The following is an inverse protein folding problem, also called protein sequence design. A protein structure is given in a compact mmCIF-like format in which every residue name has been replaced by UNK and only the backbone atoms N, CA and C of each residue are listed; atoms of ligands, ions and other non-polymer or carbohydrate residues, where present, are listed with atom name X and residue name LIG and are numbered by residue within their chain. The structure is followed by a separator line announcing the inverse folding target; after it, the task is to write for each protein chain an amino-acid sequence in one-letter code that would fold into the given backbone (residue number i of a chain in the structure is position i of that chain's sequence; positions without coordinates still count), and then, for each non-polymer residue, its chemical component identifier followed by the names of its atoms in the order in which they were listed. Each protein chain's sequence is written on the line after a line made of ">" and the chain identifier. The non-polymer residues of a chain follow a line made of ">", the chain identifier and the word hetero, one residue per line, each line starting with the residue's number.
data_IF_811904270513
#
_entry.id   IF_811904270513
#
_cell.length_a   1.000
_cell.length_b   1.000
_cell.length_c   1.000
_cell.angle_alpha   90.00
_cell.angle_beta   90.00
_cell.angle_gamma   90.00
#
_symmetry.space_group_name_H-M   'P 1'
#
loop_
_entity.id
_entity.type
_entity.pdbx_description
1 polymer ?
#
# COMPACT_ATOMS: atom_id res chain seq x y z
N UNK A 1 4.31 4.27 21.77
CA UNK A 1 3.82 3.88 20.77
C UNK A 1 4.96 2.33 20.02
N UNK A 2 4.64 1.47 20.53
CA UNK A 2 5.02 -0.24 20.23
C UNK A 2 5.36 -0.14 18.84
N UNK A 3 6.36 -0.94 18.12
CA UNK A 3 6.79 -1.39 16.96
C UNK A 3 5.41 -1.94 15.68
N UNK A 4 4.54 -1.92 16.38
CA UNK A 4 3.19 -2.88 16.08
C UNK A 4 2.51 -1.94 15.29
N UNK A 5 2.17 -1.00 16.00
CA UNK A 5 1.57 0.02 15.39
C UNK A 5 1.79 0.62 14.07
N UNK A 6 3.36 0.98 13.93
CA UNK A 6 3.82 0.98 12.88
C UNK A 6 3.66 0.49 11.67
N UNK A 7 3.54 -0.91 11.56
CA UNK A 7 3.33 -1.51 10.54
C UNK A 7 1.97 -1.70 10.21
N UNK A 8 0.71 -1.88 11.29
CA UNK A 8 -0.79 -2.08 10.72
C UNK A 8 -1.25 -0.69 10.19
N UNK A 9 -0.48 0.95 10.12
CA UNK A 9 -0.68 2.04 9.68
C UNK A 9 -0.46 1.70 8.42
N UNK A 10 0.79 1.10 7.97
CA UNK A 10 1.59 0.97 6.86
C UNK A 10 1.02 -0.33 6.19
N UNK A 11 0.08 -0.97 6.58
CA UNK A 11 -0.75 -2.26 5.42
C UNK A 11 -1.84 -1.48 4.73
N UNK A 12 -2.37 -0.47 4.87
CA UNK A 12 -3.83 0.20 4.28
C UNK A 12 -3.49 0.78 3.28
N UNK A 13 -1.89 0.91 2.60
CA UNK A 13 -1.87 2.30 1.48
C UNK A 13 -1.02 2.29 -0.22
N UNK A 14 -1.15 0.77 -0.05
CA UNK A 14 -0.84 0.60 -1.34
C UNK A 14 -1.87 0.43 -2.90
N UNK A 15 -2.70 1.20 -2.95
CA UNK A 15 -3.29 1.27 -4.14
C UNK A 15 -3.28 2.98 -4.48
N UNK A 16 -2.14 3.23 -5.41
CA UNK A 16 -2.11 3.88 -6.83
C UNK A 16 -1.00 4.24 -7.94
N UNK A 17 -0.74 2.42 -7.98
CA UNK A 17 0.10 2.67 -8.93
C UNK A 17 0.21 1.05 -9.65
N UNK A 18 -1.38 0.86 -9.98
CA UNK A 18 -1.35 -0.25 -11.58
C UNK A 18 -2.41 0.28 -12.26
N UNK A 19 -1.67 1.50 -12.91
CA UNK A 19 -2.24 1.93 -14.43
C UNK A 19 -1.20 1.33 -15.65
N UNK A 20 -2.24 0.38 -16.45
CA UNK A 20 -1.82 -0.40 -17.53
C UNK A 20 -1.26 -0.33 -18.04
N UNK A 21 -0.60 -1.30 -19.24
CA UNK A 21 0.30 -0.88 -20.31
C UNK A 21 -0.04 -1.92 -21.60
N UNK A 22 -0.94 -2.05 -22.23
CA UNK A 22 -1.39 -2.57 -23.36
C UNK A 22 -0.02 -2.11 -24.74
N UNK A 23 0.16 -3.89 -25.05
CA UNK A 23 1.12 -3.27 -26.24
C UNK A 23 0.67 -4.44 -26.90
N UNK A 24 -0.16 -4.43 -28.03
CA UNK A 24 -0.61 -5.10 -28.90
C UNK A 24 0.53 -4.80 -30.10
N UNK A 25 1.70 -5.39 -30.74
CA UNK A 25 2.02 -4.88 -32.00
C UNK A 25 2.97 -5.74 -32.70
N UNK A 26 2.44 -6.88 -33.22
CA UNK A 26 3.37 -7.96 -34.17
C UNK A 26 3.83 -7.47 -35.43
N UNK A 27 4.74 -8.10 -35.53
CA UNK A 27 5.29 -8.76 -36.99
C UNK A 27 6.42 -9.95 -37.12
N UNK A 28 6.67 -10.60 -37.84
CA UNK A 28 7.13 -11.85 -38.50
C UNK A 28 8.42 -11.88 -38.37
N UNK A 29 9.29 -12.91 -38.19
CA UNK A 29 10.61 -13.64 -39.32
C UNK A 29 11.64 -13.41 -39.24
N UNK A 30 11.79 -14.63 -38.98
CA UNK A 30 13.16 -15.46 -39.35
C UNK A 30 14.13 -16.53 -38.76
N UNK A 31 14.21 -17.87 -39.25
CA UNK A 31 15.47 -18.32 -38.18
C UNK A 31 17.17 -18.37 -38.83
N UNK A 32 17.80 -18.65 -38.07
CA UNK A 32 18.57 -19.79 -38.77
C UNK A 32 18.82 -20.87 -37.99
N UNK A 33 18.94 -21.87 -38.78
CA UNK A 33 19.88 -23.15 -38.04
C UNK A 33 20.86 -23.34 -37.22
N UNK A 34 20.98 -23.83 -36.20
CA UNK A 34 22.68 -24.32 -35.54
C UNK A 34 22.38 -25.24 -34.98
N UNK A 35 23.45 -26.87 -35.35
CA UNK A 35 23.15 -27.86 -34.60
C UNK A 35 23.40 -28.36 -33.13
N UNK A 36 22.74 -29.26 -32.68
CA UNK A 36 23.21 -30.26 -31.97
C UNK A 36 23.86 -29.94 -31.12
N UNK A 37 23.57 -30.51 -29.72
CA UNK A 37 23.98 -31.40 -28.56
C UNK A 37 23.16 -32.34 -27.47
N UNK A 38 23.19 -33.33 -28.16
CA UNK A 38 22.27 -34.08 -27.17
C UNK A 38 22.70 -34.48 -25.47
N UNK A 39 21.69 -33.21 -24.86
CA UNK A 39 21.78 -33.75 -23.16
C UNK A 39 21.07 -34.60 -22.69
N UNK A 40 21.83 -35.82 -21.80
CA UNK A 40 20.59 -37.03 -20.93
C UNK A 40 19.70 -36.04 -20.38
N UNK A 41 18.42 -37.20 -20.07
CA UNK A 41 17.35 -36.67 -19.53
C UNK A 41 17.71 -36.76 -17.87
N UNK A 42 18.17 -35.63 -17.30
CA UNK A 42 17.70 -35.61 -15.86
C UNK A 42 16.41 -35.05 -15.66
N UNK A 43 15.48 -36.43 -15.32
CA UNK A 43 13.79 -36.10 -14.46
C UNK A 43 14.49 -35.07 -13.45
N UNK A 44 14.28 -33.83 -13.99
CA UNK A 44 13.83 -32.95 -12.52
C UNK A 44 12.69 -32.93 -12.52
N UNK A 45 12.05 -33.35 -11.12
CA UNK A 45 10.75 -33.37 -10.41
C UNK A 45 10.42 -32.29 -11.05
N UNK A 46 9.03 -31.79 -11.65
CA UNK A 46 8.78 -30.65 -11.23
C UNK A 46 8.10 -29.90 -9.88
N UNK A 47 9.35 -29.34 -9.01
CA UNK A 47 8.99 -28.80 -7.74
C UNK A 47 8.01 -27.61 -8.20
N UNK A 48 7.26 -27.97 -8.67
CA UNK A 48 6.08 -26.66 -8.62
C UNK A 48 4.57 -27.76 -7.91
N UNK A 49 4.51 -27.15 -6.69
CA UNK A 49 2.91 -28.09 -5.90
C UNK A 49 2.20 -28.13 -6.85
N UNK A 50 1.73 -28.78 -7.12
CA UNK A 50 0.67 -29.22 -7.91
C UNK A 50 -0.60 -28.32 -7.21
N UNK A 51 -1.08 -27.26 -7.85
CA UNK A 51 -2.68 -26.38 -7.47
C UNK A 51 -3.17 -27.47 -8.02
N UNK A 52 -3.43 -28.63 -6.76
CA UNK A 52 -4.50 -29.44 -6.19
C UNK A 52 -5.36 -29.32 -4.97
N UNK A 53 -6.65 -28.63 -5.10
CA UNK A 53 -7.58 -28.72 -3.84
C UNK A 53 -7.31 -27.50 -3.55
N UNK A 54 -7.01 -26.39 -3.94
CA UNK A 54 -8.12 -24.79 -3.69
C UNK A 54 -9.38 -24.27 -4.11
N UNK A 55 -9.70 -24.98 -3.45
CA UNK A 55 -11.63 -24.71 -3.36
C UNK A 55 -12.00 -23.66 -3.86
N UNK A 56 -13.69 -23.57 -4.13
CA UNK A 56 -14.16 -22.41 -4.55
C UNK A 56 -13.98 -20.88 -4.12
N UNK A 57 -13.44 -21.03 -2.71
CA UNK A 57 -12.89 -20.15 -2.11
C UNK A 57 -11.60 -19.27 -2.28
N UNK A 58 -10.36 -20.12 -1.99
CA UNK A 58 -9.29 -19.77 -2.59
C UNK A 58 -9.50 -19.00 -4.27
N UNK A 59 -9.96 -19.55 -5.38
CA UNK A 59 -10.76 -18.68 -6.55
C UNK A 59 -10.99 -17.38 -6.28
N UNK A 60 -12.43 -17.38 -5.17
CA UNK A 60 -12.80 -15.92 -4.63
C UNK A 60 -12.21 -14.97 -4.17
N UNK A 61 -11.02 -15.60 -3.35
CA UNK A 61 -10.27 -14.37 -2.40
C UNK A 61 -9.18 -13.77 -3.01
N UNK A 62 -8.26 -14.96 -4.22
CA UNK A 62 -7.57 -14.52 -5.18
C UNK A 62 -8.06 -13.35 -6.27
N UNK A 63 -9.50 -13.62 -7.24
CA UNK A 63 -9.95 -12.22 -7.88
C UNK A 63 -10.60 -11.25 -7.22
N UNK A 64 -10.52 -11.23 -5.67
CA UNK A 64 -11.23 -10.32 -5.08
C UNK A 64 -9.69 -9.34 -4.56
N UNK A 65 -8.77 -9.70 -4.13
CA UNK A 65 -7.36 -9.36 -4.04
C UNK A 65 -7.18 -8.27 -5.38
N UNK A 66 -6.95 -9.06 -6.00
CA UNK A 66 -6.90 -8.69 -7.76
C UNK A 66 -7.99 -7.12 -7.84
N UNK A 67 -8.79 -7.12 -7.67
CA UNK A 67 -9.65 -6.19 -8.15
C UNK A 67 -9.94 -5.23 -6.92
N UNK A 68 -10.02 -5.33 -6.11
CA UNK A 68 -9.67 -3.92 -5.00
C UNK A 68 -9.01 -3.36 -5.33
N UNK A 69 -9.26 -1.99 -5.94
CA UNK A 69 -8.65 -1.03 -5.90
C UNK A 69 -9.13 0.59 -5.43
N UNK A 70 -9.57 0.35 -4.01
CA UNK A 70 -9.29 1.34 -3.03
C UNK A 70 -8.41 2.25 -2.70
N UNK A 71 -8.70 3.67 -2.64
CA UNK A 71 -7.84 4.43 -1.95
C UNK A 71 -8.91 5.44 -1.44
N UNK A 72 -8.74 5.31 0.09
CA UNK A 72 -9.49 6.46 1.00
C UNK A 72 -8.74 7.69 0.77
N UNK A 73 -8.28 7.98 -0.17
CA UNK A 73 -7.76 9.48 -0.07
C UNK A 73 -8.23 10.40 -0.98
N UNK A 74 -8.96 11.51 -0.41
CA UNK A 74 -9.87 12.25 -1.27
C UNK A 74 -10.80 12.10 -1.35
N UNK A 75 -11.71 10.91 -0.75
CA UNK A 75 -12.88 10.32 -1.08
C UNK A 75 -13.89 11.19 -0.06
N UNK A 76 -15.19 11.27 -0.48
CA UNK A 76 -15.80 11.66 0.46
C UNK A 76 -16.17 10.74 1.28
N UNK A 77 -16.64 10.87 3.14
CA UNK A 77 -17.06 9.64 4.03
C UNK A 77 -17.90 8.68 3.77
N UNK A 78 -19.07 9.38 2.76
CA UNK A 78 -19.77 8.16 2.60
C UNK A 78 -19.48 7.03 1.59
N UNK A 79 -18.08 7.83 0.49
CA UNK A 79 -17.78 6.35 -0.43
C UNK A 79 -17.05 5.85 0.16
N UNK A 80 -15.83 6.32 1.60
CA UNK A 80 -15.14 5.45 2.56
C UNK A 80 -16.24 4.51 3.25
N UNK A 81 -17.47 4.72 3.81
CA UNK A 81 -18.15 4.01 4.33
C UNK A 81 -18.77 2.98 2.76
N UNK A 82 -18.91 2.85 2.22
CA UNK A 82 -19.73 2.16 1.14
C UNK A 82 -18.55 0.97 0.52
N UNK A 83 -17.34 1.13 0.84
CA UNK A 83 -15.93 0.98 0.17
C UNK A 83 -15.92 -0.14 1.49
N UNK A 84 -15.86 0.22 2.93
CA UNK A 84 -15.70 -0.63 4.12
C UNK A 84 -16.82 -1.82 4.26
N UNK A 85 -18.27 -1.63 3.95
CA UNK A 85 -19.19 -2.20 3.71
C UNK A 85 -18.87 -3.36 2.79
N UNK A 86 -18.50 -3.10 1.62
CA UNK A 86 -18.31 -3.37 0.67
C UNK A 86 -17.67 -4.72 0.83
N UNK A 87 -16.12 -4.26 1.07
CA UNK A 87 -15.39 -5.11 1.69
C UNK A 87 -15.81 -6.23 2.85
N UNK A 88 -16.59 -5.84 3.59
CA UNK A 88 -17.20 -6.16 4.62
C UNK A 88 -18.13 -7.42 4.36
N UNK A 89 -18.98 -7.19 3.09
CA UNK A 89 -19.86 -8.21 2.37
C UNK A 89 -18.79 -9.39 1.87
N UNK A 90 -17.85 -9.10 1.30
CA UNK A 90 -17.06 -9.65 0.37
C UNK A 90 -16.22 -10.60 1.49
N UNK A 91 -15.82 -10.16 3.25
CA UNK A 91 -15.46 -11.05 3.63
C UNK A 91 -15.89 -12.01 4.08
N UNK A 92 -17.18 -11.29 4.57
CA UNK A 92 -18.62 -12.42 5.29
C UNK A 92 -18.98 -13.60 3.69
N UNK A 93 -19.17 -13.57 2.69
CA UNK A 93 -19.14 -13.81 1.31
C UNK A 93 -18.41 -15.64 1.57
N UNK A 94 -16.86 -15.08 1.83
CA UNK A 94 -15.41 -15.72 1.89
C UNK A 94 -15.94 -16.65 3.46
N UNK A 95 -16.32 -16.08 4.31
CA UNK A 95 -16.15 -16.94 5.59
C UNK A 95 -17.23 -18.32 5.17
N UNK A 96 -18.71 -17.86 4.59
CA UNK A 96 -19.70 -18.46 3.95
C UNK A 96 -19.17 -19.71 3.39
N UNK A 97 -17.92 -19.78 2.37
CA UNK A 97 -17.38 -20.65 1.31
C UNK A 97 -16.18 -21.56 2.01
N UNK A 98 -15.71 -20.66 2.93
CA UNK A 98 -14.98 -21.67 3.85
C UNK A 98 -14.57 -23.06 3.99
N UNK A 99 -13.63 -23.51 4.04
CA UNK A 99 -13.54 -24.45 4.50
C UNK A 99 -13.40 -24.96 6.01
N UNK A 100 -14.07 -26.31 6.70
CA UNK A 100 -13.45 -26.60 8.05
C UNK A 100 -12.00 -26.57 8.38
N UNK A 101 -11.48 -26.24 7.60
CA UNK A 101 -9.92 -26.45 8.23
C UNK A 101 -9.56 -25.00 8.15
N UNK A 102 -9.63 -24.23 7.97
CA UNK A 102 -9.31 -22.71 7.49
C UNK A 102 -10.59 -21.34 8.09
N UNK A 103 -11.95 -22.34 8.09
CA UNK A 103 -12.66 -21.27 8.91
C UNK A 103 -12.84 -20.63 9.84
N UNK A 104 -12.52 -21.40 10.84
CA UNK A 104 -12.35 -19.98 11.89
C UNK A 104 -11.37 -19.12 11.91
N UNK A 105 -10.42 -19.09 11.11
CA UNK A 105 -9.09 -17.69 11.03
C UNK A 105 -9.67 -17.25 9.62
N UNK A 106 -10.81 -17.79 8.66
CA UNK A 106 -11.52 -16.59 8.13
C UNK A 106 -12.60 -16.10 8.81
N UNK A 107 -13.20 -16.55 9.74
CA UNK A 107 -14.28 -15.84 10.76
C UNK A 107 -13.63 -14.99 11.69
N UNK A 108 -11.91 -15.10 12.17
CA UNK A 108 -11.41 -14.40 12.93
C UNK A 108 -11.13 -12.82 12.29
N UNK A 109 -10.77 -13.08 10.90
CA UNK A 109 -10.87 -11.58 10.06
C UNK A 109 -11.98 -11.05 10.16
N UNK A 110 -13.09 -11.59 9.76
CA UNK A 110 -14.47 -11.20 9.77
C UNK A 110 -14.63 -10.34 10.60
N UNK A 111 -14.52 -11.01 12.24
CA UNK A 111 -14.93 -10.29 13.32
C UNK A 111 -14.12 -8.83 13.39
N UNK A 112 -12.46 -9.24 13.52
CA UNK A 112 -12.07 -7.89 13.29
C UNK A 112 -11.97 -6.99 12.63
N UNK A 113 -12.23 -7.25 11.16
CA UNK A 113 -12.50 -6.08 10.48
C UNK A 113 -13.91 -5.53 10.31
N UNK A 114 -14.83 -6.29 10.86
CA UNK A 114 -16.20 -5.74 11.53
C UNK A 114 -15.96 -4.99 12.26
N UNK A 115 -15.14 -4.92 13.44
CA UNK A 115 -14.76 -4.58 14.52
C UNK A 115 -13.86 -2.80 14.20
N UNK A 116 -13.82 -2.89 12.87
CA UNK A 116 -12.76 -1.75 12.51
C UNK A 116 -13.69 -0.85 11.73
N UNK A 117 -14.83 -1.46 10.89
CA UNK A 117 -15.81 -1.12 10.16
C UNK A 117 -17.00 -0.42 11.44
N UNK A 118 -16.89 -1.14 12.09
CA UNK A 118 -17.41 -0.59 13.78
C UNK A 118 -17.34 0.86 13.95
N UNK A 119 -16.12 0.53 14.62
CA UNK A 119 -14.86 1.77 15.15
C UNK A 119 -15.46 3.04 14.13
N UNK A 120 -14.81 2.56 12.43
CA UNK A 120 -15.03 4.19 11.81
C UNK A 120 -16.48 4.03 11.81
N UNK A 121 -17.77 3.99 11.82
CA UNK A 121 -18.89 4.19 11.38
C UNK A 121 -18.73 5.02 13.25
N UNK A 122 -18.08 4.54 14.03
CA UNK A 122 -18.84 6.12 14.98
C UNK A 122 -17.86 7.18 15.32
N UNK A 123 -16.71 7.44 14.36
CA UNK A 123 -16.45 8.53 13.96
C UNK A 123 -17.16 9.11 12.04
N UNK A 124 -18.26 8.67 12.38
CA UNK A 124 -18.69 8.78 10.39
C UNK A 124 -17.81 8.41 9.30
N UNK A 125 -17.00 7.64 9.58
CA UNK A 125 -15.93 7.21 8.42
C UNK A 125 -14.97 8.83 7.90
N UNK A 126 -15.18 9.20 8.71
CA UNK A 126 -14.42 10.44 8.68
C UNK A 126 -12.89 10.72 9.61
N UNK A 127 -11.88 9.98 9.10
CA UNK A 127 -10.41 9.54 9.87
C UNK A 127 -9.88 11.16 10.23
N UNK A 128 -10.50 12.18 10.01
CA UNK A 128 -10.18 13.11 10.88
C UNK A 128 -10.59 13.64 12.01
N UNK A 129 -12.33 13.06 12.49
CA UNK A 129 -12.88 12.97 13.26
C UNK A 129 -12.31 12.01 14.39
N UNK A 130 -11.62 11.15 14.09
CA UNK A 130 -10.98 10.24 15.05
C UNK A 130 -9.97 11.19 16.51
N UNK A 131 -10.41 10.75 17.48
CA UNK A 131 -9.34 11.79 18.57
C UNK A 131 -8.28 10.58 18.79
N UNK A 132 -7.21 11.30 19.51
CA UNK A 132 -6.18 10.71 19.82
C UNK A 132 -6.36 9.59 20.66
N UNK A 133 -6.68 9.69 21.71
CA UNK A 133 -7.89 8.45 22.61
C UNK A 133 -8.64 7.31 21.97
N UNK A 134 -9.15 7.47 20.87
CA UNK A 134 -9.57 6.71 19.95
C UNK A 134 -8.88 5.50 19.66
N UNK A 135 -7.30 5.96 19.42
CA UNK A 135 -6.50 4.43 18.89
C UNK A 135 -6.70 3.63 19.97
N UNK A 136 -6.90 3.74 21.26
CA UNK A 136 -6.75 2.62 22.30
C UNK A 136 -7.96 1.31 22.21
N UNK A 137 -8.97 1.89 20.91
CA UNK A 137 -10.15 1.50 21.13
C UNK A 137 -9.61 -0.58 20.63
N UNK A 138 -10.09 -1.17 21.39
CA UNK A 138 -9.91 -2.81 21.20
C UNK A 138 -10.18 -3.08 20.23
N UNK A 139 -10.94 -2.63 19.20
CA UNK A 139 -11.60 -2.85 18.18
C UNK A 139 -10.40 -3.05 16.89
N UNK A 140 -9.64 -1.57 17.16
CA UNK A 140 -8.42 -1.17 16.58
C UNK A 140 -6.97 -2.24 16.67
N UNK A 141 -7.07 -2.26 18.60
CA UNK A 141 -5.95 -3.60 18.71
C UNK A 141 -6.23 -4.68 17.73
N UNK A 142 -7.37 -5.62 17.60
CA UNK A 142 -7.78 -6.52 17.33
C UNK A 142 -7.20 -6.97 15.91
N UNK A 143 -7.00 -5.85 15.03
CA UNK A 143 -5.88 -5.94 13.78
C UNK A 143 -5.09 -6.11 13.67
N UNK A 144 -4.59 -5.59 15.34
CA UNK A 144 -2.65 -6.03 15.11
C UNK A 144 -2.64 -6.96 16.17
N UNK A 145 -3.37 -8.23 16.56
CA UNK A 145 -3.76 -9.35 17.31
C UNK A 145 -2.52 -10.39 16.32
N UNK A 146 -1.96 -11.21 17.21
CA UNK A 146 -0.74 -11.92 17.11
C UNK A 146 -1.44 -13.32 16.46
N UNK A 147 -2.47 -13.52 16.71
CA UNK A 147 -3.45 -14.77 16.44
C UNK A 147 -3.66 -14.62 14.86
N UNK A 148 -4.38 -13.36 14.34
CA UNK A 148 -4.91 -12.74 12.81
C UNK A 148 -3.94 -12.49 12.02
N UNK A 149 -2.48 -12.31 12.48
CA UNK A 149 -1.06 -12.75 12.18
C UNK A 149 -0.92 -14.41 11.46
N UNK A 150 -1.13 -14.92 12.27
CA UNK A 150 -1.17 -16.18 12.22
C UNK A 150 -2.54 -17.26 11.59
N UNK A 151 -3.44 -16.60 11.71
CA UNK A 151 -4.66 -17.03 10.94
C UNK A 151 -4.49 -16.46 9.44
N UNK A 152 -3.64 -15.73 9.06
CA UNK A 152 -3.73 -15.43 8.09
C UNK A 152 -2.16 -16.27 6.95
N UNK A 153 -1.21 -16.47 7.94
CA UNK A 153 -0.20 -17.70 7.83
C UNK A 153 -0.92 -18.74 7.19
N UNK A 154 -1.68 -19.62 7.91
CA UNK A 154 -2.86 -20.34 7.56
C UNK A 154 -3.60 -20.43 5.93
N UNK A 155 -3.74 -19.28 6.10
CA UNK A 155 -5.05 -19.76 5.03
C UNK A 155 -3.95 -19.44 3.98
N UNK A 156 -2.94 -18.58 3.54
CA UNK A 156 -1.66 -18.21 3.02
C UNK A 156 -1.22 -19.65 2.62
N UNK A 157 -0.53 -20.51 3.59
CA UNK A 157 -0.44 -22.12 3.52
C UNK A 157 -1.92 -22.87 2.33
N UNK A 158 -2.90 -22.50 2.91
CA UNK A 158 -4.27 -23.44 2.42
C UNK A 158 -3.69 -22.95 1.30
N UNK A 159 -4.28 -21.84 0.98
CA UNK A 159 -4.35 -21.16 -0.56
C UNK A 159 -3.33 -21.60 -1.87
N UNK A 160 -2.00 -21.92 -0.73
CA UNK A 160 -0.42 -21.83 -1.78
C UNK A 160 0.04 -20.85 -2.11
N UNK A 161 -0.23 -19.23 -1.99
CA UNK A 161 -0.50 -18.45 -1.95
C UNK A 161 0.66 -17.53 -0.99
N UNK A 162 1.77 -17.50 -1.53
CA UNK A 162 2.73 -16.48 -0.45
C UNK A 162 2.37 -15.00 -0.78
N UNK A 163 2.27 -14.11 0.94
CA UNK A 163 2.38 -12.99 0.59
C UNK A 163 0.57 -12.21 0.22
N UNK A 164 -0.29 -13.11 0.69
CA UNK A 164 -2.06 -12.60 0.39
C UNK A 164 -2.49 -11.73 1.11
N UNK A 165 -1.86 -11.18 2.25
CA UNK A 165 -2.18 -10.12 3.06
C UNK A 165 -0.44 -9.41 3.28
N UNK A 166 0.29 -9.54 2.67
CA UNK A 166 1.73 -9.10 3.00
C UNK A 166 1.79 -7.89 1.26
N UNK A 167 1.01 -6.76 1.26
CA UNK A 167 1.01 -5.53 0.17
C UNK A 167 1.14 -6.24 -1.59
N UNK A 168 0.31 -5.59 -2.37
CA UNK A 168 0.79 -6.01 -3.25
C UNK A 168 1.62 -6.61 -3.93
N UNK A 169 1.87 -7.02 -5.28
CA UNK A 169 2.88 -7.54 -5.73
C UNK A 169 4.21 -6.43 -5.97
N UNK A 170 5.09 -5.94 -6.04
CA UNK A 170 5.43 -5.31 -6.42
C UNK A 170 5.56 -5.35 -8.13
N UNK A 171 5.68 -4.47 -8.55
CA UNK A 171 5.56 -4.21 -10.08
C UNK A 171 7.21 -4.08 -10.16
N UNK A 172 8.10 -5.01 -11.50
CA UNK A 172 9.62 -4.43 -11.88
C UNK A 172 10.15 -3.30 -11.69
N UNK A 173 9.88 -2.63 -10.84
CA UNK A 173 10.91 -1.28 -10.53
C UNK A 173 10.66 -0.77 -9.24
N UNK A 174 11.53 -1.41 -8.27
CA UNK A 174 11.96 -0.77 -7.21
C UNK A 174 10.62 -0.29 -6.36
N UNK A 175 10.99 -0.42 -5.20
CA UNK A 175 10.24 -0.25 -3.54
C UNK A 175 9.32 0.84 -3.44
N UNK A 176 8.23 -0.13 -3.74
CA UNK A 176 7.13 -0.07 -3.69
C UNK A 176 6.43 0.58 -1.98
N UNK A 177 7.21 0.87 -0.98
CA UNK A 177 6.53 1.35 0.10
C UNK A 177 5.16 2.34 0.04
N UNK A 178 4.03 1.62 -0.16
CA UNK A 178 2.52 3.09 0.44
C UNK A 178 2.85 3.89 1.01
N UNK A 179 2.67 4.90 0.68
CA UNK A 179 2.56 5.80 2.04
C UNK A 179 1.23 5.78 3.06
N UNK A 180 1.25 5.69 4.01
CA UNK A 180 0.65 6.35 5.33
C UNK A 180 -0.61 7.02 4.77
N UNK A 181 -2.01 6.73 4.75
CA UNK A 181 -3.24 7.49 5.09
C UNK A 181 -2.56 8.19 6.43
N UNK A 182 -2.79 9.68 5.91
CA UNK A 182 -1.03 10.12 6.78
C UNK A 182 -2.63 10.74 7.95
N UNK A 183 -2.07 10.12 9.40
CA UNK A 183 -2.67 10.02 10.53
C UNK A 183 -2.44 11.58 10.99
N UNK A 184 -2.95 13.09 10.92
CA UNK A 184 -2.81 14.23 11.17
C UNK A 184 -2.26 13.96 13.05
N UNK A 185 -0.68 14.50 12.75
CA UNK A 185 -0.24 15.01 13.94
C UNK A 185 1.08 13.95 14.03
N UNK A 186 1.45 13.25 13.07
CA UNK A 186 2.55 12.10 13.47
C UNK A 186 3.96 13.30 13.46
N UNK A 187 4.93 12.79 14.47
CA UNK A 187 6.10 13.50 15.23
C UNK A 187 6.84 13.61 13.82
N UNK A 188 7.61 15.01 13.43
CA UNK A 188 8.60 14.55 12.47
C UNK A 188 9.90 13.77 13.11
N UNK A 189 10.45 13.00 12.26
CA UNK A 189 11.13 12.39 12.92
C UNK A 189 12.58 13.55 13.35
N UNK A 190 13.43 13.30 14.39
CA UNK A 190 14.47 14.25 14.91
C UNK A 190 15.53 14.69 14.01
N UNK A 191 16.19 13.84 13.23
CA UNK A 191 16.95 13.93 11.82
C UNK A 191 16.47 14.49 10.93
N UNK A 192 14.94 14.35 10.72
CA UNK A 192 14.74 15.43 9.58
C UNK A 192 15.22 16.35 9.34
N UNK A 193 15.58 16.88 8.16
CA UNK A 193 16.10 18.34 7.68
C UNK A 193 15.05 19.27 8.11
N UNK A 194 15.49 20.22 8.92
CA UNK A 194 13.67 20.94 9.34
C UNK A 194 13.62 22.00 7.62
N UNK A 195 14.50 22.37 6.86
CA UNK A 195 14.25 23.13 5.72
C UNK A 195 13.51 22.35 4.98
N UNK A 196 13.18 21.09 4.90
CA UNK A 196 12.42 20.20 4.02
C UNK A 196 11.15 20.35 4.37
N UNK A 197 10.40 20.66 5.27
CA UNK A 197 9.22 21.46 5.57
C UNK A 197 8.36 22.37 5.13
N UNK A 198 7.74 22.75 4.49
CA UNK A 198 7.09 23.51 3.90
C UNK A 198 6.45 24.30 4.66
N UNK A 199 6.18 25.55 4.65
CA UNK A 199 5.50 26.22 5.29
C UNK A 199 3.54 25.94 5.72
N UNK A 200 3.66 26.09 6.70
CA UNK A 200 1.91 25.53 6.83
C UNK A 200 1.36 24.08 6.83
N UNK A 201 2.67 23.32 6.86
CA UNK A 201 2.27 22.07 6.57
C UNK A 201 2.06 21.40 8.36
N UNK A 202 1.21 20.68 7.51
CA UNK A 202 0.88 19.30 9.04
C UNK A 202 1.64 17.78 8.86
N UNK A 203 2.46 17.60 9.15
CA UNK A 203 3.38 16.39 9.23
C UNK A 203 2.09 15.28 9.18
N UNK A 204 2.32 14.24 8.50
CA UNK A 204 0.85 13.71 8.04
C UNK A 204 1.79 12.07 8.30
N UNK A 205 2.35 11.52 7.60
CA UNK A 205 3.40 10.04 8.18
C UNK A 205 5.17 10.41 7.79
N UNK A 206 5.73 9.68 8.93
CA UNK A 206 6.44 9.35 8.99
C UNK A 206 6.84 7.86 8.74
N UNK A 207 7.85 7.81 7.80
CA UNK A 207 7.85 6.16 7.59
C UNK A 207 9.79 5.63 7.33
N UNK A 208 10.25 4.46 7.94
CA UNK A 208 11.27 4.22 7.84
C UNK A 208 11.53 2.93 6.41
N UNK A 209 12.27 3.73 5.31
CA UNK A 209 12.42 2.80 4.13
C UNK A 209 14.22 2.98 3.94
N UNK A 210 14.15 1.68 4.02
CA UNK A 210 15.62 0.97 3.27
C UNK A 210 16.81 1.65 3.98
N UNK A 211 17.18 2.21 5.37
CA UNK A 211 17.70 2.97 5.69
C UNK A 211 17.84 4.42 5.56
N UNK A 212 16.54 4.89 4.96
CA UNK A 212 16.14 5.98 4.68
C UNK A 212 15.09 6.24 5.70
N UNK A 213 14.28 7.81 5.37
CA UNK A 213 13.15 8.32 5.92
C UNK A 213 11.96 8.91 4.73
N UNK A 214 10.84 8.51 4.87
CA UNK A 214 10.07 9.59 4.04
C UNK A 214 9.08 10.04 5.15
N UNK A 215 8.63 11.17 4.69
CA UNK A 215 7.90 12.26 5.14
C UNK A 215 6.45 12.62 4.02
N UNK A 216 5.46 12.48 4.52
CA UNK A 216 4.33 12.72 4.15
C UNK A 216 4.27 14.41 4.66
N UNK A 217 3.47 15.12 3.96
CA UNK A 217 2.93 16.72 4.38
C UNK A 217 2.10 17.07 3.57
N UNK A 218 0.89 17.58 4.26
CA UNK A 218 -0.28 17.72 3.76
C UNK A 218 -0.33 19.35 3.98
N UNK A 219 -0.98 20.47 2.96
CA UNK A 219 -0.81 21.81 3.18
C UNK A 219 -2.12 22.41 2.45
N UNK A 220 -2.57 23.59 2.72
CA UNK A 220 -3.69 24.37 1.47
C UNK A 220 -2.55 25.14 1.21
N UNK A 221 -2.37 24.65 -0.27
CA UNK A 221 -1.44 25.39 -1.06
C UNK A 221 -1.73 25.25 -2.46
N UNK A 222 -1.32 25.81 -3.44
CA UNK A 222 -0.99 25.77 -5.07
C UNK A 222 -0.05 24.97 -5.35
N UNK A 223 0.05 23.85 -5.97
CA UNK A 223 0.90 22.67 -6.17
C UNK A 223 2.48 23.46 -7.01
N UNK A 224 2.16 24.09 -7.60
CA UNK A 224 3.46 24.74 -7.93
C UNK A 224 4.04 25.58 -7.15
N UNK A 225 3.69 26.12 -6.13
CA UNK A 225 4.24 26.94 -5.14
C UNK A 225 4.89 25.84 -4.22
N UNK A 226 4.41 25.03 -3.88
CA UNK A 226 4.95 23.61 -3.63
C UNK A 226 6.28 23.02 -3.96
N UNK A 227 6.20 22.91 -5.35
CA UNK A 227 7.09 22.26 -6.35
C UNK A 227 8.19 23.34 -6.45
N UNK A 228 8.11 25.09 -6.41
CA UNK A 228 9.40 25.95 -6.37
C UNK A 228 9.42 25.98 -4.95
N UNK A 229 9.10 25.78 -3.63
CA UNK A 229 10.26 25.49 -2.71
C UNK A 229 11.00 24.48 -1.97
N UNK A 230 10.90 23.36 -2.89
CA UNK A 230 11.20 22.18 -2.97
C UNK A 230 12.40 22.34 -3.86
N UNK A 231 12.28 23.09 -5.30
CA UNK A 231 13.16 23.47 -6.35
C UNK A 231 14.32 24.46 -5.53
N UNK A 232 13.89 25.50 -4.58
CA UNK A 232 14.45 26.84 -4.03
C UNK A 232 15.44 25.59 -3.36
N UNK A 233 14.72 25.08 -2.12
CA UNK A 233 15.97 24.19 -0.82
C UNK A 233 16.57 22.79 -1.86
N UNK A 234 16.46 22.10 -2.67
CA UNK A 234 17.20 21.11 -3.03
C UNK A 234 18.17 21.03 -4.61
N UNK A 235 17.35 22.28 -5.11
CA UNK A 235 17.94 23.02 -6.32
C UNK A 235 17.31 22.70 -7.62
N UNK A 236 17.30 22.84 -8.89
CA UNK A 236 16.70 21.91 -9.85
C UNK A 236 16.86 20.55 -10.04
N UNK A 237 15.76 19.72 -10.25
CA UNK A 237 15.77 18.83 -10.24
C UNK A 237 16.78 17.78 -11.51
N UNK A 238 16.81 16.59 -11.12
CA UNK A 238 17.70 15.43 -12.10
C UNK A 238 16.72 15.33 -12.86
N UNK A 239 15.51 14.84 -12.53
CA UNK A 239 14.26 14.76 -13.37
C UNK A 239 12.39 15.09 -12.78
N UNK A 240 12.16 15.54 -14.21
CA UNK A 240 10.64 15.98 -13.37
C UNK A 240 9.65 14.93 -14.54
N UNK A 241 8.73 14.29 -13.55
CA UNK A 241 7.72 13.43 -14.14
C UNK A 241 6.49 14.33 -14.52
N UNK A 242 5.82 15.16 -14.85
CA UNK A 242 5.48 16.50 -15.36
C UNK A 242 3.50 15.50 -15.57
N UNK A 243 3.41 14.44 -14.73
CA UNK A 243 2.02 13.65 -15.31
C UNK A 243 1.70 12.47 -14.29
N UNK A 244 0.84 11.86 -13.32
CA UNK A 244 -0.07 13.14 -12.78
C UNK A 244 0.68 13.88 -12.08
N UNK A 245 0.78 14.97 -12.10
CA UNK A 245 1.48 15.97 -11.36
C UNK A 245 2.79 15.55 -10.42
N UNK A 246 3.97 15.79 -10.56
CA UNK A 246 4.74 16.46 -9.53
C UNK A 246 5.46 15.52 -9.01
N UNK A 247 6.56 14.22 -9.53
CA UNK A 247 7.16 13.86 -9.19
C UNK A 247 8.63 14.95 -9.46
N UNK A 248 9.46 15.11 -8.29
CA UNK A 248 10.71 15.70 -8.89
C UNK A 248 11.89 14.70 -8.09
N UNK A 249 12.63 14.38 -9.17
CA UNK A 249 13.83 13.45 -8.43
C UNK A 249 15.04 14.45 -8.34
N UNK A 250 15.83 14.63 -7.11
CA UNK A 250 17.07 15.32 -6.93
C UNK A 250 17.95 14.26 -6.60
N UNK A 251 19.62 14.50 -7.19
CA UNK A 251 20.35 13.54 -7.38
C UNK A 251 21.04 13.55 -5.75
N UNK A 252 21.31 14.40 -4.96
CA UNK A 252 21.80 14.27 -3.70
C UNK A 252 21.28 15.52 -3.01
N UNK A 253 21.11 15.22 -1.67
CA UNK A 253 20.69 16.49 -0.68
C UNK A 253 21.49 16.23 0.38
N UNK A 254 22.70 16.72 0.76
CA UNK A 254 23.46 16.63 2.08
C UNK A 254 24.38 15.16 1.92
N UNK A 255 23.97 14.00 0.62
CA UNK A 255 25.08 12.75 0.57
C UNK A 255 23.58 12.04 0.89
N UNK A 256 22.93 12.37 0.38
CA UNK A 256 22.02 11.28 0.65
C UNK A 256 21.10 11.48 -0.53
N UNK A 257 19.94 9.98 -1.51
CA UNK A 257 19.52 10.61 -2.45
C UNK A 257 18.09 11.43 -2.09
N UNK A 258 17.46 12.24 -2.87
CA UNK A 258 16.52 13.16 -1.98
C UNK A 258 15.20 12.80 -3.28
N UNK A 259 13.67 12.75 -3.31
CA UNK A 259 12.36 12.55 -4.02
C UNK A 259 11.82 12.98 -3.15
N UNK A 260 11.40 13.93 -4.08
CA UNK A 260 9.37 14.57 -3.76
C UNK A 260 8.43 14.67 -4.88
N UNK A 261 7.72 13.90 -4.22
CA UNK A 261 6.08 13.53 -5.14
C UNK A 261 5.05 14.61 -4.52
N UNK A 262 4.50 15.60 -5.32
CA UNK A 262 3.80 16.56 -4.88
C UNK A 262 2.42 16.40 -5.32
N UNK A 263 1.54 16.06 -4.99
CA UNK A 263 0.05 15.79 -5.50
C UNK A 263 -0.60 16.68 -4.96
N UNK A 264 -1.78 17.00 -5.88
CA UNK A 264 -3.43 17.73 -5.51
C UNK A 264 -4.34 16.70 -5.26
N UNK A 265 -4.66 16.60 -3.77
CA UNK A 265 -5.39 15.38 -3.63
C UNK A 265 -6.99 16.00 -3.35
N UNK A 266 -7.10 17.24 -2.98
CA UNK A 266 -8.61 18.22 -3.45
C UNK A 266 -8.10 19.45 -3.89
N UNK A 267 -9.13 20.03 -4.34
CA UNK A 267 -8.84 21.40 -4.81
C UNK A 267 -8.10 22.04 -3.72
N UNK A 268 -7.24 22.67 -3.97
CA UNK A 268 -6.32 23.78 -3.07
C UNK A 268 -5.88 23.41 -2.07
N UNK A 269 -5.87 21.76 -1.66
CA UNK A 269 -5.14 20.90 -0.55
C UNK A 269 -4.14 20.01 -1.68
N UNK A 270 -2.41 20.17 -1.26
CA UNK A 270 -1.29 19.45 -1.53
C UNK A 270 -1.05 18.62 -0.40
N UNK A 271 -0.87 17.60 -1.09
CA UNK A 271 0.07 16.60 -0.92
C UNK A 271 1.64 16.20 -1.38
N UNK A 272 2.47 16.71 -0.63
CA UNK A 272 4.12 16.53 -0.64
C UNK A 272 4.67 15.13 0.06
N UNK A 273 5.05 14.33 -0.20
CA UNK A 273 5.97 12.96 0.04
C UNK A 273 7.40 13.05 -0.33
N UNK A 274 8.02 13.12 1.03
CA UNK A 274 9.63 13.91 1.01
C UNK A 274 10.63 12.20 1.47
N UNK A 275 11.47 11.75 0.30
CA UNK A 275 12.05 10.66 0.64
C UNK A 275 13.79 11.02 0.62
N UNK A 276 14.40 10.39 2.19
CA UNK A 276 15.85 10.98 2.20
C UNK A 276 16.10 9.40 2.09
N UNK A 277 17.17 8.62 1.03
CA UNK A 277 17.51 7.61 1.41
C UNK A 277 19.04 7.47 1.33
#
# INVERSE_FOLDING_TARGET
>A
MSRALRLVVALLLVLAACGGGDDEGGNTTAAPAGDGSAAAPTTQAPNTPAVTVGNDFCGFIIEYANSSDFSPVGVAPAQVEAAFMTNLDVMQQAAAIAPGEISADVDMFVVAYGGFVDFLGDYDYNFLNIPEEAFDDPRLAAMEDPELDAAGERIEEFCGVDNFIATPPAGPAGGGGGTAAPLPGAELPADFPAELVPPDSVVLANISVGGGVAVTFQMEADPDDIIAFFTDVLGPPAQSINEPKGALWFSEYQGKTASVTVAEVTPGVVQANVTLG
#
